data_IF_868620738711
#
_entry.id   IF_868620738711
#
_cell.length_a   1.000
_cell.length_b   1.000
_cell.length_c   1.000
_cell.angle_alpha   90.00
_cell.angle_beta   90.00
_cell.angle_gamma   90.00
#
_symmetry.space_group_name_H-M   'P 1'
#
loop_
_entity.id
_entity.type
_entity.pdbx_description
1 polymer ?
#
# COMPACT_ATOMS: atom_id res chain seq x y z
N UNK A 1 -30.36 -37.75 -0.54
CA UNK A 1 -30.57 -36.46 -0.59
C UNK A 1 -30.86 -36.32 1.36
N UNK A 2 -30.78 -37.15 2.02
CA UNK A 2 -30.95 -36.97 3.46
C UNK A 2 -29.65 -36.73 4.45
N UNK A 3 -28.60 -36.44 3.72
CA UNK A 3 -27.72 -36.28 4.12
C UNK A 3 -27.28 -34.44 4.71
N UNK A 4 -27.36 -33.67 3.76
CA UNK A 4 -27.75 -32.25 3.84
C UNK A 4 -28.41 -31.59 5.14
N UNK A 5 -29.69 -32.44 5.31
CA UNK A 5 -30.73 -32.08 6.72
C UNK A 5 -30.15 -32.35 7.61
N UNK A 6 -29.23 -33.29 8.04
CA UNK A 6 -29.04 -33.29 9.01
C UNK A 6 -28.01 -32.09 9.74
N UNK A 7 -27.45 -31.90 8.98
CA UNK A 7 -26.16 -31.04 9.19
C UNK A 7 -26.56 -29.87 9.74
N UNK A 8 -27.52 -29.31 8.88
CA UNK A 8 -27.82 -28.16 9.05
C UNK A 8 -29.28 -27.55 10.04
N UNK A 9 -29.62 -28.80 10.93
CA UNK A 9 -30.32 -28.60 12.08
C UNK A 9 -29.76 -28.13 13.25
N UNK A 10 -28.48 -28.10 13.15
CA UNK A 10 -27.87 -27.93 14.87
C UNK A 10 -28.06 -26.17 14.61
N UNK A 11 -28.78 -25.40 16.04
CA UNK A 11 -28.75 -23.62 15.55
C UNK A 11 -27.96 -23.16 15.90
N UNK A 12 -26.71 -23.98 16.38
CA UNK A 12 -25.02 -23.72 16.84
C UNK A 12 -24.58 -23.27 15.09
N UNK A 13 -24.38 -24.32 14.78
CA UNK A 13 -23.99 -24.31 13.56
C UNK A 13 -24.33 -23.27 12.27
N UNK A 14 -25.38 -22.60 12.10
CA UNK A 14 -26.20 -21.73 11.72
C UNK A 14 -25.85 -20.80 11.88
N UNK A 15 -26.02 -20.24 13.41
CA UNK A 15 -25.65 -19.31 13.85
C UNK A 15 -24.13 -18.77 13.55
N UNK A 16 -23.27 -19.54 13.62
CA UNK A 16 -21.96 -19.85 13.13
C UNK A 16 -21.36 -19.19 11.96
N UNK A 17 -21.87 -20.17 10.95
CA UNK A 17 -22.29 -19.51 9.88
C UNK A 17 -22.33 -18.25 9.44
N UNK A 18 -23.37 -17.95 9.71
CA UNK A 18 -23.92 -16.55 9.56
C UNK A 18 -23.19 -15.47 10.42
N UNK A 19 -22.40 -15.78 11.55
CA UNK A 19 -21.40 -15.09 12.21
C UNK A 19 -20.25 -14.65 11.21
N UNK A 20 -19.62 -15.95 11.01
CA UNK A 20 -18.37 -16.00 9.95
C UNK A 20 -19.19 -15.30 8.51
N UNK A 21 -20.05 -15.43 7.89
CA UNK A 21 -20.54 -14.44 7.16
C UNK A 21 -20.43 -13.36 7.19
N UNK A 22 -21.46 -12.66 8.13
CA UNK A 22 -20.64 -11.28 9.13
C UNK A 22 -19.90 -10.95 8.84
N UNK A 23 -18.87 -11.51 9.74
CA UNK A 23 -17.55 -11.09 10.04
C UNK A 23 -16.84 -10.59 8.60
N UNK A 24 -17.04 -11.88 7.90
CA UNK A 24 -16.14 -11.95 6.68
C UNK A 24 -16.57 -10.38 5.59
N UNK A 25 -18.01 -10.22 5.67
CA UNK A 25 -18.35 -8.99 4.93
C UNK A 25 -18.47 -7.83 5.50
N UNK A 26 -18.21 -7.81 6.89
CA UNK A 26 -17.76 -6.57 7.49
C UNK A 26 -16.16 -6.28 7.16
N UNK A 27 -15.72 -7.46 7.44
CA UNK A 27 -13.90 -7.12 6.82
C UNK A 27 -13.89 -6.94 5.94
N UNK A 28 -14.24 -7.18 4.95
CA UNK A 28 -14.39 -6.97 3.18
C UNK A 28 -15.11 -5.37 3.01
N UNK A 29 -16.32 -5.34 3.63
CA UNK A 29 -16.73 -3.65 3.38
C UNK A 29 -15.64 -2.45 4.07
N UNK A 30 -14.71 -2.81 5.01
CA UNK A 30 -14.26 -2.04 6.17
C UNK A 30 -13.14 -2.37 6.03
N UNK A 31 -12.06 -3.35 5.03
CA UNK A 31 -11.39 -3.41 4.53
C UNK A 31 -10.02 -2.03 4.14
N UNK A 32 -10.63 -0.92 3.68
CA UNK A 32 -9.94 -0.01 3.03
C UNK A 32 -10.05 1.09 4.47
N UNK A 33 -11.06 0.79 5.61
CA UNK A 33 -10.65 1.59 7.03
C UNK A 33 -9.63 0.78 7.85
N UNK A 34 -9.92 -0.79 7.84
CA UNK A 34 -8.80 -1.70 8.60
C UNK A 34 -7.32 -1.23 8.17
N UNK A 35 -7.07 -0.94 7.22
CA UNK A 35 -5.75 -1.02 6.62
C UNK A 35 -4.64 0.03 7.15
N UNK A 36 -5.20 1.40 8.11
CA UNK A 36 -4.41 2.16 8.55
C UNK A 36 -4.33 1.70 9.95
N UNK A 37 -5.26 0.89 10.33
CA UNK A 37 -5.05 0.51 11.58
C UNK A 37 -4.27 -0.91 11.87
N UNK A 38 -4.13 -1.39 10.93
CA UNK A 38 -2.98 -2.81 10.21
C UNK A 38 -1.63 -1.98 10.50
N UNK A 39 -1.24 -0.68 10.07
CA UNK A 39 -0.45 -0.46 9.41
C UNK A 39 0.33 0.89 10.99
N UNK A 40 -0.75 1.34 12.20
CA UNK A 40 -0.12 1.83 12.70
C UNK A 40 0.12 0.44 14.35
N UNK A 41 -0.52 -0.23 13.96
CA UNK A 41 -0.50 -1.61 15.18
C UNK A 41 1.49 -2.13 14.72
N UNK A 42 1.83 -2.08 13.75
CA UNK A 42 2.72 -2.73 13.05
C UNK A 42 3.90 -1.42 13.03
N UNK A 43 3.78 -0.32 13.08
CA UNK A 43 4.10 0.61 13.43
C UNK A 43 4.76 1.06 15.02
N UNK A 44 3.42 1.18 16.01
CA UNK A 44 3.46 0.83 17.24
C UNK A 44 4.08 0.00 17.79
N UNK A 45 4.58 -1.03 17.10
CA UNK A 45 4.67 -2.72 18.07
C UNK A 45 6.44 -2.04 17.18
N UNK A 46 6.49 -1.58 16.44
CA UNK A 46 7.92 -1.37 15.84
C UNK A 46 9.11 -0.10 17.33
N UNK A 47 7.56 1.03 17.29
CA UNK A 47 8.28 2.11 18.42
C UNK A 47 8.14 1.53 19.53
N UNK A 48 7.39 0.49 20.03
CA UNK A 48 7.69 0.33 21.29
C UNK A 48 9.24 -0.43 21.62
N UNK A 49 9.82 -0.22 21.19
CA UNK A 49 11.38 -0.86 21.19
C UNK A 49 12.15 0.48 21.63
N UNK A 50 12.17 1.60 20.94
CA UNK A 50 12.74 3.31 21.78
C UNK A 50 11.92 3.39 22.63
N UNK A 51 10.61 3.45 22.94
CA UNK A 51 9.73 3.68 23.79
C UNK A 51 10.57 2.93 25.22
N UNK A 52 10.45 1.85 24.93
CA UNK A 52 10.82 1.18 26.57
C UNK A 52 12.68 1.55 26.49
N UNK A 53 13.51 2.28 26.20
CA UNK A 53 14.53 2.35 26.00
C UNK A 53 14.48 3.90 26.37
N UNK A 54 13.82 4.42 26.49
CA UNK A 54 13.74 5.65 26.97
C UNK A 54 13.25 5.80 28.53
N UNK A 55 12.24 4.77 28.86
CA UNK A 55 11.82 4.40 30.07
C UNK A 55 12.82 3.84 30.98
N UNK A 56 13.72 3.21 30.44
CA UNK A 56 14.69 2.47 30.92
C UNK A 56 16.16 3.91 32.06
N UNK A 57 15.79 5.43 30.73
CA UNK A 57 16.82 6.20 31.46
C UNK A 57 16.07 6.95 32.43
N UNK A 58 14.72 6.46 32.84
CA UNK A 58 14.08 7.43 33.82
C UNK A 58 12.88 7.94 33.30
N UNK A 59 12.42 8.23 31.81
CA UNK A 59 11.62 8.97 31.30
C UNK A 59 10.30 8.36 31.84
N UNK A 60 9.27 8.96 31.96
CA UNK A 60 7.87 8.60 31.84
C UNK A 60 7.18 8.46 30.92
N UNK A 61 6.12 7.17 30.89
CA UNK A 61 5.92 6.43 29.92
C UNK A 61 5.32 7.37 28.79
N UNK A 62 4.46 8.54 29.31
CA UNK A 62 3.95 9.17 28.15
C UNK A 62 5.14 10.12 27.66
N UNK A 63 5.78 10.69 28.32
CA UNK A 63 6.98 11.23 27.69
C UNK A 63 7.83 10.67 26.84
N UNK A 64 8.23 9.45 26.89
CA UNK A 64 8.60 8.66 25.93
C UNK A 64 8.16 8.25 25.03
N UNK A 65 6.40 8.07 24.98
CA UNK A 65 5.61 7.95 23.75
C UNK A 65 5.87 9.73 23.08
N UNK A 66 5.53 9.97 23.27
CA UNK A 66 5.48 11.61 22.99
C UNK A 66 6.44 11.83 21.94
N UNK A 67 8.24 11.74 22.43
CA UNK A 67 9.45 11.68 21.82
C UNK A 67 9.28 11.36 20.55
N UNK A 68 9.14 9.73 20.83
CA UNK A 68 9.37 8.99 19.72
C UNK A 68 8.42 9.25 18.44
N UNK A 69 6.90 9.34 19.14
CA UNK A 69 5.96 9.50 17.88
C UNK A 69 6.44 10.76 16.92
N UNK A 70 6.95 11.99 18.22
CA UNK A 70 7.24 12.88 17.20
C UNK A 70 8.47 12.91 16.69
N UNK A 71 9.17 12.24 17.09
CA UNK A 71 10.33 12.09 16.19
C UNK A 71 10.41 10.93 14.84
N UNK A 72 9.29 10.21 15.06
CA UNK A 72 8.85 9.36 13.92
C UNK A 72 8.54 10.18 13.02
N UNK A 73 7.87 11.09 12.87
CA UNK A 73 6.92 11.98 12.77
C UNK A 73 7.77 12.95 11.56
N UNK A 74 8.66 13.28 12.32
CA UNK A 74 9.61 14.23 11.70
C UNK A 74 10.01 13.66 10.57
N UNK A 75 11.02 12.56 11.30
CA UNK A 75 11.54 11.54 9.81
C UNK A 75 11.31 11.33 9.11
N UNK A 76 9.81 11.19 9.51
CA UNK A 76 8.87 10.56 7.82
C UNK A 76 8.84 11.95 6.99
N UNK A 77 8.71 13.25 7.51
CA UNK A 77 8.33 14.46 7.11
C UNK A 77 9.29 14.71 6.05
N UNK A 78 10.41 14.81 6.83
CA UNK A 78 11.65 14.67 6.54
C UNK A 78 12.10 13.85 5.07
N UNK A 79 11.59 12.46 5.17
CA UNK A 79 12.02 11.11 4.14
C UNK A 79 10.94 12.06 3.00
N UNK A 80 9.93 12.39 3.60
CA UNK A 80 8.94 12.54 2.37
C UNK A 80 9.05 13.80 1.60
N UNK A 81 9.60 14.60 2.25
CA UNK A 81 9.92 16.15 1.51
C UNK A 81 11.49 15.96 0.76
N UNK A 82 12.28 15.23 1.31
CA UNK A 82 13.71 15.04 0.58
C UNK A 82 13.64 13.96 -0.34
N UNK A 83 12.03 12.90 -0.27
CA UNK A 83 12.55 11.74 -1.63
C UNK A 83 11.55 12.64 -3.08
N UNK A 84 10.52 13.35 -2.38
CA UNK A 84 9.45 14.45 -3.37
C UNK A 84 9.88 14.69 -4.52
N UNK A 85 11.28 15.70 -4.40
CA UNK A 85 11.86 16.34 -5.75
C UNK A 85 12.66 15.62 -6.00
N UNK A 86 13.02 14.06 -5.82
CA UNK A 86 13.70 13.18 -6.66
C UNK A 86 13.13 12.48 -7.17
N UNK A 87 11.70 11.72 -6.98
CA UNK A 87 10.87 11.04 -7.91
C UNK A 87 10.31 12.03 -8.92
N UNK A 88 9.93 12.99 -8.34
CA UNK A 88 9.62 14.57 -9.53
C UNK A 88 10.62 14.38 -10.63
N UNK A 89 12.28 14.95 -10.17
CA UNK A 89 13.19 14.95 -11.45
C UNK A 89 13.38 13.86 -12.18
N UNK A 90 13.41 12.23 -11.24
CA UNK A 90 13.74 11.22 -12.15
C UNK A 90 11.91 10.75 -13.29
N UNK A 91 11.23 11.22 -12.14
CA UNK A 91 9.83 10.49 -13.50
C UNK A 91 9.43 12.00 -14.98
N UNK A 92 10.06 12.99 -14.29
CA UNK A 92 10.30 13.70 -15.35
C UNK A 92 11.48 13.90 -16.64
N UNK A 93 12.34 13.28 -15.97
CA UNK A 93 13.57 13.13 -16.80
C UNK A 93 13.20 11.90 -17.92
N UNK A 94 12.15 10.82 -17.14
CA UNK A 94 12.08 9.73 -17.88
C UNK A 94 10.90 9.80 -18.90
N UNK A 95 9.94 10.75 -19.09
CA UNK A 95 9.13 11.32 -19.46
C UNK A 95 8.86 12.20 -20.80
N UNK A 96 10.58 13.07 -20.92
CA UNK A 96 11.33 13.15 -21.69
C UNK A 96 11.84 12.81 -22.64
N UNK A 97 12.64 11.25 -21.69
CA UNK A 97 13.81 10.79 -22.60
C UNK A 97 12.88 9.59 -23.54
N UNK A 98 11.32 9.53 -22.73
CA UNK A 98 10.85 8.16 -23.43
C UNK A 98 10.69 8.67 -25.00
N UNK A 99 10.18 9.90 -25.73
CA UNK A 99 10.13 10.21 -27.26
C UNK A 99 11.25 10.01 -27.78
N UNK A 100 12.68 9.99 -27.83
CA UNK A 100 13.75 10.30 -27.86
C UNK A 100 13.79 9.16 -27.97
N UNK A 101 13.84 7.79 -27.30
CA UNK A 101 14.65 6.18 -26.96
C UNK A 101 13.33 5.89 -28.23
N UNK A 102 11.64 6.08 -28.29
CA UNK A 102 11.34 6.02 -29.56
C UNK A 102 11.21 5.83 -30.70
N UNK A 103 12.25 7.39 -30.95
CA UNK A 103 12.24 7.72 -32.15
C UNK A 103 13.71 7.08 -32.72
N UNK A 104 14.68 7.19 -31.80
CA UNK A 104 16.13 6.82 -32.02
C UNK A 104 15.66 4.72 -32.35
N UNK A 105 14.94 4.04 -31.46
CA UNK A 105 14.77 2.93 -31.82
C UNK A 105 13.70 2.61 -32.90
N UNK A 106 13.10 3.78 -33.38
CA UNK A 106 12.19 3.30 -34.77
C UNK A 106 13.97 3.65 -36.09
N UNK A 107 14.30 4.67 -35.87
CA UNK A 107 15.40 5.04 -36.62
C UNK A 107 16.40 3.61 -37.47
N UNK A 108 16.55 3.37 -35.76
CA UNK A 108 17.24 1.45 -35.90
C UNK A 108 16.53 0.63 -36.56
N UNK A 109 15.53 0.32 -36.47
CA UNK A 109 14.48 -0.84 -36.81
C UNK A 109 14.42 -0.57 -38.03
N UNK A 110 13.53 0.56 -38.80
CA UNK A 110 14.08 1.00 -40.24
C UNK A 110 15.37 0.33 -41.16
N UNK A 111 16.78 0.38 -40.24
CA UNK A 111 18.06 -0.01 -40.86
C UNK A 111 18.05 -1.30 -41.02
N UNK A 112 17.30 -2.24 -40.21
CA UNK A 112 17.67 -3.49 -40.26
C UNK A 112 17.60 -4.58 -41.58
N UNK A 113 16.30 -3.83 -42.23
CA UNK A 113 15.66 -4.65 -43.52
C UNK A 113 17.06 -4.48 -44.53
N UNK A 114 17.56 -2.97 -44.99
CA UNK A 114 18.47 -3.11 -45.26
C UNK A 114 19.48 -3.74 -45.06
N UNK A 115 20.10 -3.93 -43.75
CA UNK A 115 21.40 -4.79 -43.25
C UNK A 115 20.90 -6.52 -43.94
N UNK A 116 19.78 -6.90 -43.61
CA UNK A 116 19.29 -8.61 -43.72
C UNK A 116 18.13 -8.54 -44.38
N UNK A 117 18.17 -8.27 -45.87
CA UNK A 117 16.83 -8.46 -46.32
C UNK A 117 16.35 -9.52 -46.50
N UNK A 118 16.83 -10.72 -46.39
CA UNK A 118 16.52 -12.54 -46.81
C UNK A 118 15.92 -12.48 -45.36
N UNK A 119 15.77 -11.99 -43.93
CA UNK A 119 15.56 -12.52 -42.59
C UNK A 119 14.44 -11.87 -42.69
N UNK A 120 14.17 -10.44 -42.56
CA UNK A 120 13.31 -9.62 -42.32
C UNK A 120 13.09 -8.56 -43.06
N UNK A 121 11.54 -8.44 -43.47
CA UNK A 121 10.43 -7.56 -44.10
C UNK A 121 10.04 -6.38 -43.31
N UNK A 122 10.09 -5.46 -44.58
CA UNK A 122 9.68 -3.68 -44.47
C UNK A 122 8.59 -3.92 -43.09
N UNK A 123 7.39 -4.96 -43.81
CA UNK A 123 5.99 -4.62 -43.35
C UNK A 123 6.20 -5.58 -41.59
N UNK A 124 6.95 -6.29 -41.49
CA UNK A 124 6.92 -6.91 -40.31
C UNK A 124 7.37 -5.28 -39.31
N UNK A 125 8.60 -5.15 -39.37
CA UNK A 125 9.05 -3.91 -38.90
C UNK A 125 7.86 -2.52 -38.44
N UNK A 126 7.36 -2.40 -39.72
CA UNK A 126 6.39 -1.22 -39.87
C UNK A 126 4.99 -1.68 -39.04
N UNK A 127 4.92 -3.24 -38.89
CA UNK A 127 3.82 -3.55 -37.76
C UNK A 127 4.17 -3.73 -36.48
N UNK A 128 5.13 -4.06 -36.56
CA UNK A 128 6.16 -3.57 -34.72
C UNK A 128 6.65 -2.61 -34.46
N UNK A 129 6.35 -1.31 -35.20
CA UNK A 129 6.07 -0.13 -34.77
C UNK A 129 4.72 0.84 -34.35
N UNK A 130 3.97 0.44 -35.41
CA UNK A 130 2.90 0.31 -34.71
C UNK A 130 2.35 -0.05 -33.20
N UNK A 131 2.30 -1.68 -33.41
CA UNK A 131 2.04 -2.10 -32.02
C UNK A 131 2.82 -1.12 -31.00
N UNK A 132 3.88 -0.79 -31.27
CA UNK A 132 4.80 -0.23 -29.60
C UNK A 132 3.70 0.94 -30.10
N UNK A 133 4.09 2.09 -31.00
CA UNK A 133 2.91 3.17 -30.25
C UNK A 133 1.73 3.09 -30.07
N UNK A 134 0.58 2.43 -30.85
CA UNK A 134 -0.16 2.03 -29.88
C UNK A 134 -0.56 1.52 -28.52
N UNK A 135 0.54 0.32 -27.81
CA UNK A 135 0.89 0.29 -26.74
C UNK A 135 1.18 1.53 -25.66
N UNK A 136 2.20 2.23 -26.63
CA UNK A 136 2.51 3.73 -25.35
C UNK A 136 1.27 4.92 -25.52
N UNK A 137 0.70 4.62 -26.30
CA UNK A 137 -0.71 5.61 -26.29
C UNK A 137 -1.46 4.98 -25.51
N UNK A 138 -1.95 3.65 -25.12
CA UNK A 138 -2.76 3.04 -24.41
C UNK A 138 -2.19 3.36 -22.66
N UNK A 139 -0.54 3.41 -22.44
CA UNK A 139 -0.19 3.77 -21.14
C UNK A 139 -0.15 4.88 -21.11
N UNK A 140 0.11 5.88 -21.95
CA UNK A 140 -0.29 7.45 -21.76
C UNK A 140 -1.54 7.95 -21.43
N UNK A 141 -2.39 7.02 -21.78
CA UNK A 141 -3.63 7.19 -21.17
C UNK A 141 -4.08 6.64 -19.84
N UNK A 142 -3.76 5.40 -19.23
CA UNK A 142 -3.45 4.78 -17.97
C UNK A 142 -3.17 5.62 -17.29
N UNK A 143 -1.71 6.51 -17.39
CA UNK A 143 -1.11 7.11 -16.64
C UNK A 143 -2.13 8.53 -16.47
N UNK A 144 -2.53 8.96 -17.18
CA UNK A 144 -3.42 10.27 -17.10
C UNK A 144 -4.79 10.05 -16.57
N UNK A 145 -5.77 8.82 -16.51
CA UNK A 145 -6.90 8.55 -15.65
C UNK A 145 -5.98 7.94 -13.93
N UNK A 146 -4.75 7.25 -14.37
CA UNK A 146 -4.25 7.52 -12.30
C UNK A 146 -4.40 8.85 -12.11
N UNK A 147 -3.56 9.65 -12.99
CA UNK A 147 -3.52 11.33 -12.36
C UNK A 147 -4.64 12.13 -11.86
N UNK A 148 -5.55 11.58 -13.02
CA UNK A 148 -6.69 12.45 -12.58
C UNK A 148 -7.67 11.45 -10.84
N UNK A 149 -7.39 10.80 -10.87
CA UNK A 149 -7.73 9.92 -9.91
C UNK A 149 -6.62 10.49 -8.44
N UNK A 150 -5.69 10.36 -8.73
CA UNK A 150 -5.06 11.10 -7.55
C UNK A 150 -5.58 12.15 -6.57
N UNK A 151 -6.23 13.08 -6.90
CA UNK A 151 -7.12 14.21 -6.13
C UNK A 151 -7.91 13.13 -4.65
N UNK A 152 -8.40 12.38 -5.12
CA UNK A 152 -9.37 11.38 -4.31
C UNK A 152 -7.51 10.39 -3.30
N UNK A 153 -7.37 10.23 -3.64
CA UNK A 153 -5.96 9.68 -3.54
C UNK A 153 -5.03 10.55 -2.41
N UNK A 154 -4.78 11.85 -2.92
CA UNK A 154 -4.08 13.10 -1.62
C UNK A 154 -4.89 13.16 -0.51
N UNK A 155 -6.49 12.90 -0.66
CA UNK A 155 -7.21 13.38 0.15
C UNK A 155 -7.02 12.35 1.43
N UNK A 156 -7.35 10.54 0.60
CA UNK A 156 -6.90 9.51 1.64
C UNK A 156 -5.55 9.40 2.31
N UNK A 157 -4.44 10.12 1.20
CA UNK A 157 -2.93 9.44 1.84
C UNK A 157 -2.94 11.33 3.03
N UNK A 158 -3.40 12.47 3.18
CA UNK A 158 -3.90 13.06 3.99
C UNK A 158 -4.70 12.84 5.41
N UNK A 159 -5.27 11.78 5.27
CA UNK A 159 -6.38 11.10 6.01
C UNK A 159 -5.51 10.30 7.15
N UNK A 160 -4.56 9.46 6.19
CA UNK A 160 -4.03 8.67 6.75
C UNK A 160 -2.67 9.27 7.62
N UNK A 161 -2.09 9.99 6.61
CA UNK A 161 -1.02 11.22 7.41
C UNK A 161 -1.29 11.08 9.01
N UNK A 162 -2.61 11.69 9.28
CA UNK A 162 -2.98 12.32 10.82
C UNK A 162 -3.85 10.98 11.11
N UNK A 163 -4.36 9.93 10.92
CA UNK A 163 -4.79 8.86 11.26
C UNK A 163 -3.61 8.01 11.92
N UNK A 164 -2.95 7.07 11.16
CA UNK A 164 -2.05 6.54 11.57
C UNK A 164 -0.74 6.82 12.86
N UNK A 165 -0.71 8.51 12.74
CA UNK A 165 0.19 8.55 13.93
C UNK A 165 -0.63 8.62 15.34
N UNK A 166 -1.76 9.54 15.01
CA UNK A 166 -2.50 9.50 15.82
C UNK A 166 -3.19 7.79 16.80
N UNK A 167 -2.93 6.98 15.77
CA UNK A 167 -3.62 5.41 16.27
C UNK A 167 -2.21 4.71 17.12
N UNK A 168 -1.15 4.93 16.03
CA UNK A 168 0.24 5.07 17.21
C UNK A 168 0.37 5.39 18.08
N UNK A 169 0.23 6.34 18.33
CA UNK A 169 0.40 7.04 19.92
C UNK A 169 -0.67 6.46 20.94
N UNK A 170 -1.70 6.25 20.12
CA UNK A 170 -2.94 5.50 21.65
C UNK A 170 -2.10 4.19 21.86
N UNK A 171 -1.73 3.69 20.95
CA UNK A 171 -1.63 2.18 20.77
C UNK A 171 -0.54 1.92 21.75
N UNK A 172 0.84 2.60 21.84
CA UNK A 172 1.92 2.77 22.22
C UNK A 172 1.15 3.30 23.95
N UNK A 173 0.34 4.33 23.84
CA UNK A 173 0.32 5.18 25.51
C UNK A 173 -0.74 4.02 25.70
N UNK A 174 -1.61 3.39 25.45
CA UNK A 174 -2.28 2.01 25.55
C UNK A 174 -2.09 0.65 26.16
N UNK A 175 -0.89 0.47 25.40
CA UNK A 175 -0.55 -1.13 25.32
C UNK A 175 -1.03 -2.12 26.80
N UNK A 176 -0.49 -1.51 27.78
CA UNK A 176 -0.88 -2.23 28.76
C UNK A 176 -2.71 -2.21 29.11
N UNK A 177 -2.69 -1.80 29.21
CA UNK A 177 -5.03 -1.95 28.98
C UNK A 177 -5.08 -2.50 27.73
N UNK A 178 -4.88 -2.04 26.96
CA UNK A 178 -5.17 -3.47 25.53
C UNK A 178 -4.69 -4.50 25.89
N UNK A 179 -3.11 -4.73 26.05
CA UNK A 179 -2.80 -6.35 26.25
C UNK A 179 -3.84 -6.91 27.64
N UNK A 180 -4.70 -6.29 28.67
CA UNK A 180 -5.02 -6.71 29.70
C UNK A 180 -6.42 -6.63 29.05
N UNK A 181 -7.07 -6.83 28.00
CA UNK A 181 -8.02 -6.32 27.87
C UNK A 181 -8.30 -7.96 27.32
N UNK A 182 -7.23 -7.87 26.03
CA UNK A 182 -7.26 -9.19 24.93
C UNK A 182 -6.55 -10.35 25.85
N UNK A 183 -6.04 -10.54 27.05
CA UNK A 183 -5.79 -11.32 27.76
C UNK A 183 -6.61 -12.03 28.39
N UNK A 184 -7.90 -10.95 28.95
CA UNK A 184 -9.06 -11.44 29.72
C UNK A 184 -10.20 -12.05 28.56
N UNK A 185 -9.92 -11.69 27.20
CA UNK A 185 -10.95 -12.91 26.40
C UNK A 185 -10.57 -14.14 26.22
N UNK A 186 -9.00 -14.87 26.50
CA UNK A 186 -8.00 -15.47 26.41
C UNK A 186 -8.67 -16.64 27.55
N UNK A 187 -9.02 -17.50 27.47
CA UNK A 187 -9.06 -18.84 28.18
C UNK A 187 -8.17 -19.06 28.57
N UNK A 188 -8.06 -18.78 30.45
CA UNK A 188 -6.69 -19.38 31.25
C UNK A 188 -6.73 -20.89 31.07
N UNK A 189 -5.83 -21.45 29.99
CA UNK A 189 -5.56 -22.54 30.23
C UNK A 189 -5.01 -23.26 30.91
N UNK A 190 -5.38 -23.97 31.92
CA UNK A 190 -5.16 -24.99 33.47
C UNK A 190 -4.09 -25.46 33.15
#
# INVERSE_FOLDING_TARGET
>A
SQWYQRKFSDPHAVTLVIILGCSFLFIYLFSNLLMPVFVAIAIAFLLDLPVHRLMQVGLSRLSSVIIVVTSFIGFSLIGLLGLMPIVWRQSSNLLQEVPHMITESQTYLLTLPEKYPELIQVEQIQTLIVFVKDKILVWGQVILEASLNSISDIVALMIYLILVPLMVFFFLKDKQALVESVTRFLPKER
#
